data_IF_220800218954
#
_entry.id   IF_220800218954
#
_cell.length_a   1.000
_cell.length_b   1.000
_cell.length_c   1.000
_cell.angle_alpha   90.00
_cell.angle_beta   90.00
_cell.angle_gamma   90.00
#
_symmetry.space_group_name_H-M   'P 1'
#
loop_
_entity.id
_entity.type
_entity.pdbx_description
1 polymer ?
#
# COMPACT_ATOMS: atom_id res chain seq x y z
N UNK A 1 -5.75 4.34 19.48
CA UNK A 1 -7.01 5.01 20.02
C UNK A 1 -7.77 3.46 19.31
N UNK A 2 -9.32 3.42 19.90
CA UNK A 2 -10.30 2.55 19.37
C UNK A 2 -11.66 3.51 18.95
N UNK A 3 -12.17 3.57 18.02
CA UNK A 3 -13.57 4.91 17.76
C UNK A 3 -13.05 5.78 18.19
N UNK A 4 -12.18 6.51 17.49
CA UNK A 4 -11.74 7.74 17.95
C UNK A 4 -11.59 8.18 19.54
N UNK A 5 -11.87 7.41 20.48
CA UNK A 5 -11.41 6.89 21.76
C UNK A 5 -9.82 7.44 22.45
N UNK A 6 -9.62 7.68 22.90
CA UNK A 6 -7.82 7.33 23.70
C UNK A 6 -8.01 6.43 25.07
N UNK A 7 -7.59 5.37 24.99
CA UNK A 7 -7.61 3.83 25.82
C UNK A 7 -6.38 4.32 26.69
N UNK A 8 -6.82 4.26 28.00
CA UNK A 8 -5.21 3.95 29.02
C UNK A 8 -4.92 2.69 28.52
N UNK A 9 -3.82 2.16 28.47
CA UNK A 9 -3.25 0.25 28.14
C UNK A 9 -3.23 0.10 30.08
N UNK A 10 -3.33 -1.35 29.91
CA UNK A 10 -3.04 -2.13 31.44
C UNK A 10 -1.94 -3.71 30.33
N UNK A 11 -0.84 -3.09 30.67
CA UNK A 11 0.01 -4.71 30.28
C UNK A 11 0.67 -5.00 31.58
N UNK A 12 0.76 -6.25 31.13
CA UNK A 12 1.39 -7.48 32.37
C UNK A 12 2.38 -7.99 31.30
N UNK A 13 3.74 -8.55 31.64
CA UNK A 13 4.79 -9.15 31.31
C UNK A 13 5.64 -8.28 29.77
N UNK A 14 5.76 -8.69 28.92
CA UNK A 14 6.63 -8.48 28.26
C UNK A 14 6.83 -6.88 27.81
N UNK A 15 5.35 -6.37 27.53
CA UNK A 15 4.88 -5.29 27.07
C UNK A 15 5.10 -4.13 28.01
N UNK A 16 5.43 -4.44 29.71
CA UNK A 16 5.33 -3.43 30.39
C UNK A 16 6.74 -2.22 30.24
N UNK A 17 7.86 -2.71 29.45
CA UNK A 17 9.08 -2.01 29.27
C UNK A 17 9.05 -1.27 27.81
N UNK A 18 7.98 -1.52 27.00
CA UNK A 18 7.62 -0.70 25.71
C UNK A 18 7.78 1.00 25.82
N UNK A 19 8.52 1.67 25.29
CA UNK A 19 8.25 3.00 24.97
C UNK A 19 7.21 3.35 24.18
N UNK A 20 6.70 4.49 23.98
CA UNK A 20 5.80 5.14 23.27
C UNK A 20 5.48 4.70 21.77
N UNK A 21 5.09 3.87 21.12
CA UNK A 21 4.71 3.65 19.64
C UNK A 21 3.23 3.37 19.33
N UNK A 22 3.51 3.64 17.59
CA UNK A 22 2.63 3.71 16.53
C UNK A 22 2.43 2.25 16.00
N UNK A 23 1.60 2.18 15.57
CA UNK A 23 1.32 0.81 14.79
C UNK A 23 1.66 -1.23 15.15
N UNK A 24 1.69 -0.46 16.35
CA UNK A 24 1.81 -1.90 17.78
C UNK A 24 1.03 -3.09 17.37
N UNK A 25 1.43 -3.85 17.14
CA UNK A 25 -0.03 -4.97 17.21
C UNK A 25 -0.58 -5.45 18.67
N UNK A 26 -1.07 -5.29 18.64
CA UNK A 26 -2.21 -4.92 20.22
C UNK A 26 -3.58 -5.84 20.08
N UNK A 27 -3.92 -6.62 21.20
CA UNK A 27 -5.28 -7.25 20.63
C UNK A 27 -5.54 -7.21 22.64
N UNK A 28 -7.15 -7.01 22.65
CA UNK A 28 -7.11 -7.02 24.23
C UNK A 28 -8.91 -6.73 24.57
N UNK A 29 -8.91 -6.99 25.65
CA UNK A 29 -10.28 -6.60 26.47
C UNK A 29 -10.60 -4.80 26.85
N UNK A 30 -11.51 -4.18 26.53
CA UNK A 30 -11.53 -2.99 26.95
C UNK A 30 -12.71 -2.93 28.29
N UNK A 31 -12.32 -1.71 28.86
CA UNK A 31 -13.82 -2.40 30.17
C UNK A 31 -13.38 -0.50 30.46
N UNK A 32 -14.63 0.17 30.02
CA UNK A 32 -14.44 1.74 30.01
C UNK A 32 -13.70 2.09 29.27
N UNK A 33 -12.65 3.30 30.04
CA UNK A 33 -11.37 3.96 29.67
C UNK A 33 -10.19 3.17 29.46
N UNK A 34 -10.17 1.49 30.07
CA UNK A 34 -9.14 0.82 29.96
C UNK A 34 -9.48 -0.50 28.96
N UNK A 35 -7.88 -0.42 28.68
CA UNK A 35 -7.66 -1.16 27.60
C UNK A 35 -6.56 -2.23 28.55
N UNK A 36 -6.75 -4.18 28.50
CA UNK A 36 -6.11 -4.87 29.20
C UNK A 36 -5.80 -5.90 27.74
N UNK A 37 -4.33 -5.34 27.69
CA UNK A 37 -3.38 -5.64 26.30
C UNK A 37 -3.28 -6.87 26.67
N UNK A 38 -3.48 -7.95 26.18
CA UNK A 38 -2.74 -9.43 26.13
C UNK A 38 -1.60 -9.24 25.46
N UNK A 39 -0.45 -10.46 26.40
CA UNK A 39 0.86 -10.28 25.56
C UNK A 39 1.63 -10.84 24.32
N UNK A 40 0.57 -11.34 23.45
CA UNK A 40 0.76 -11.80 22.39
C UNK A 40 0.08 -10.86 21.15
N UNK A 41 0.56 -10.42 20.24
CA UNK A 41 0.08 -9.27 19.21
C UNK A 41 -1.14 -10.10 18.34
N UNK A 42 -1.38 -11.54 18.49
CA UNK A 42 -2.67 -11.77 17.38
C UNK A 42 -3.50 -12.54 18.54
N UNK A 43 -4.78 -12.67 18.46
CA UNK A 43 -5.37 -13.69 18.94
C UNK A 43 -6.18 -14.90 18.29
N UNK A 44 -5.68 -16.20 18.58
CA UNK A 44 -6.72 -17.29 17.90
C UNK A 44 -7.69 -17.57 18.46
N UNK A 45 -8.44 -17.74 16.71
CA UNK A 45 -9.99 -17.60 16.99
C UNK A 45 -10.36 -19.05 17.40
N UNK A 46 -11.87 -18.75 18.26
CA UNK A 46 -11.84 -20.74 19.00
C UNK A 46 -12.64 -21.39 18.00
N UNK A 47 -12.86 -22.45 17.97
CA UNK A 47 -13.62 -23.26 17.14
C UNK A 47 -15.14 -22.77 16.41
N UNK A 48 -15.51 -21.91 17.75
CA UNK A 48 -17.06 -21.86 17.00
C UNK A 48 -17.19 -20.48 16.29
N UNK A 49 -16.05 -19.60 16.53
CA UNK A 49 -16.04 -18.43 15.84
C UNK A 49 -15.34 -18.47 14.26
N UNK A 50 -14.27 -19.87 14.56
CA UNK A 50 -13.94 -20.24 13.12
C UNK A 50 -15.47 -20.78 12.15
N UNK A 51 -16.41 -21.74 12.70
CA UNK A 51 -17.67 -22.08 12.30
C UNK A 51 -18.53 -20.90 12.04
N UNK A 52 -18.46 -19.90 12.82
CA UNK A 52 -19.44 -18.90 12.31
C UNK A 52 -19.27 -17.74 11.32
N UNK A 53 -17.82 -17.76 11.35
CA UNK A 53 -17.09 -17.17 10.09
C UNK A 53 -16.51 -17.97 8.54
N UNK A 54 -16.94 -19.08 9.07
CA UNK A 54 -16.77 -20.12 7.70
C UNK A 54 -15.40 -20.40 7.37
N UNK A 55 -14.91 -20.29 8.05
CA UNK A 55 -13.16 -20.72 8.53
C UNK A 55 -13.54 -23.05 8.62
N UNK A 56 -12.60 -23.18 8.29
CA UNK A 56 -11.88 -24.66 8.44
C UNK A 56 -11.70 -25.04 9.68
N UNK A 57 -12.38 -26.04 10.49
CA UNK A 57 -11.98 -26.78 11.47
C UNK A 57 -10.44 -26.82 11.97
N UNK A 58 -9.55 -27.07 11.19
CA UNK A 58 -8.09 -27.47 10.72
C UNK A 58 -7.61 -26.13 10.44
N UNK A 59 -7.93 -24.98 10.40
CA UNK A 59 -7.27 -23.97 9.89
C UNK A 59 -6.88 -23.29 11.70
N UNK A 60 -5.94 -22.62 11.33
CA UNK A 60 -5.34 -21.70 12.21
C UNK A 60 -5.80 -20.29 12.01
N UNK A 61 -6.58 -19.60 12.50
CA UNK A 61 -7.29 -18.07 11.93
C UNK A 61 -6.94 -17.59 13.38
N UNK A 62 -5.41 -16.31 12.46
CA UNK A 62 -5.36 -15.76 14.08
C UNK A 62 -6.03 -13.78 13.36
N UNK A 63 -6.61 -13.44 14.70
CA UNK A 63 -7.14 -11.84 14.60
C UNK A 63 -6.35 -11.20 14.89
N UNK A 64 -6.10 -9.90 14.18
CA UNK A 64 -5.20 -9.02 14.40
C UNK A 64 -5.72 -7.45 14.10
N UNK A 65 -6.04 -6.93 14.91
CA UNK A 65 -6.65 -5.22 14.91
C UNK A 65 -8.02 -5.81 14.35
N UNK A 66 -8.71 -6.54 14.12
CA UNK A 66 -9.71 -6.71 13.08
C UNK A 66 -9.56 -8.06 12.35
N UNK A 67 -8.50 -7.62 11.76
CA UNK A 67 -8.33 -8.72 10.78
C UNK A 67 -8.26 -9.89 10.54
N UNK A 68 -8.52 -10.68 10.02
CA UNK A 68 -7.95 -12.27 9.95
C UNK A 68 -6.91 -12.77 8.76
N UNK A 69 -6.50 -13.36 9.40
CA UNK A 69 -5.21 -14.12 8.75
C UNK A 69 -5.31 -15.57 8.75
N UNK A 70 -5.45 -16.34 8.17
CA UNK A 70 -5.66 -18.24 7.84
C UNK A 70 -4.35 -18.59 7.41
N UNK A 71 -3.97 -19.26 8.17
CA UNK A 71 -2.66 -20.55 8.41
C UNK A 71 -3.06 -21.70 8.29
N UNK A 72 -2.79 -22.85 7.51
CA UNK A 72 -3.07 -23.96 6.81
C UNK A 72 -2.60 -25.05 8.15
N UNK A 73 -1.54 -24.40 9.07
CA UNK A 73 -1.28 -25.54 10.42
C UNK A 73 -0.36 -24.68 11.66
N UNK A 74 -0.07 -23.46 11.67
CA UNK A 74 1.23 -22.68 12.72
C UNK A 74 0.79 -21.83 12.30
N UNK A 75 0.83 -20.67 13.44
CA UNK A 75 0.61 -19.34 13.09
C UNK A 75 2.02 -19.35 14.05
N UNK A 76 2.66 -19.64 15.19
CA UNK A 76 3.81 -19.59 15.79
C UNK A 76 4.67 -18.56 15.84
N UNK A 77 5.37 -18.82 13.89
CA UNK A 77 6.70 -18.07 13.31
C UNK A 77 6.12 -16.77 13.38
N UNK A 78 4.65 -16.71 12.67
CA UNK A 78 4.22 -15.37 12.52
C UNK A 78 3.93 -14.24 13.63
N UNK A 79 3.49 -14.99 14.62
CA UNK A 79 3.45 -14.44 16.25
C UNK A 79 4.88 -13.44 16.72
N UNK A 80 5.56 -14.54 17.09
CA UNK A 80 7.67 -14.31 17.17
C UNK A 80 7.81 -13.11 16.37
N UNK A 81 7.33 -13.36 14.85
CA UNK A 81 7.77 -11.89 14.06
C UNK A 81 7.33 -10.45 14.54
N UNK A 82 6.03 -10.57 14.88
CA UNK A 82 4.99 -9.76 15.54
C UNK A 82 6.08 -9.21 16.85
N UNK A 83 6.15 -10.15 17.75
CA UNK A 83 7.08 -10.00 18.94
C UNK A 83 8.15 -9.38 18.58
N UNK A 84 9.17 -9.67 17.80
CA UNK A 84 10.29 -9.29 17.67
C UNK A 84 10.20 -7.68 17.08
N UNK A 85 9.31 -7.68 16.08
CA UNK A 85 8.86 -6.26 15.39
C UNK A 85 8.72 -5.12 16.36
N UNK A 86 8.01 -5.44 17.59
CA UNK A 86 7.87 -4.43 18.88
C UNK A 86 8.64 -4.12 19.42
N UNK A 87 10.20 -5.33 19.95
CA UNK A 87 11.08 -5.11 20.87
C UNK A 87 12.05 -4.13 19.54
N UNK A 88 11.85 -3.47 19.12
CA UNK A 88 12.98 -2.23 18.09
C UNK A 88 12.82 -1.31 18.22
N UNK A 89 13.75 -0.21 18.26
CA UNK A 89 13.93 0.89 18.86
C UNK A 89 13.30 1.61 17.89
N UNK A 90 12.45 2.77 18.73
CA UNK A 90 11.69 3.90 17.98
C UNK A 90 10.07 4.28 18.15
N UNK A 91 9.55 4.96 17.36
CA UNK A 91 8.35 5.36 17.69
C UNK A 91 7.21 4.24 17.05
N UNK A 92 7.41 3.48 15.85
CA UNK A 92 6.65 2.33 15.36
C UNK A 92 6.98 1.05 15.20
N UNK A 93 5.93 0.46 14.79
CA UNK A 93 7.01 -1.35 14.95
C UNK A 93 6.60 -1.25 13.47
N UNK A 94 7.43 -1.77 12.83
CA UNK A 94 8.28 -2.24 11.75
C UNK A 94 7.40 -3.14 11.25
N UNK A 95 6.57 -3.27 10.52
CA UNK A 95 6.18 -4.66 9.74
C UNK A 95 6.80 -5.30 8.58
N UNK A 96 7.77 -6.60 9.23
CA UNK A 96 8.51 -7.56 7.99
C UNK A 96 7.33 -7.89 6.79
N UNK A 97 7.49 -7.33 6.00
CA UNK A 97 7.20 -7.36 4.69
C UNK A 97 7.72 -8.63 4.12
N UNK A 98 7.53 -9.93 3.84
CA UNK A 98 8.43 -10.89 3.05
C UNK A 98 8.69 -10.23 1.52
N UNK A 99 9.64 -9.86 0.87
CA UNK A 99 9.35 -9.37 -0.31
C UNK A 99 9.04 -10.81 -0.93
N UNK A 100 8.51 -10.61 -1.53
CA UNK A 100 8.22 -11.62 -2.84
C UNK A 100 8.02 -11.24 -4.29
N UNK A 101 9.64 -11.63 -5.10
CA UNK A 101 9.82 -11.65 -6.16
C UNK A 101 8.90 -12.02 -6.88
N UNK A 102 8.46 -10.46 -7.82
CA UNK A 102 7.37 -10.98 -8.64
C UNK A 102 7.96 -12.02 -9.69
N UNK A 103 7.02 -12.56 -10.22
CA UNK A 103 7.43 -13.05 -11.96
C UNK A 103 8.07 -12.51 -13.10
N UNK A 104 9.16 -12.99 -13.93
CA UNK A 104 9.30 -12.35 -14.62
C UNK A 104 8.01 -12.00 -16.34
N UNK A 105 7.05 -12.68 -16.39
CA UNK A 105 6.00 -12.29 -16.93
C UNK A 105 5.34 -11.03 -16.28
N UNK A 106 5.32 -11.11 -14.96
CA UNK A 106 4.75 -9.95 -14.39
C UNK A 106 5.23 -8.36 -14.69
N UNK A 107 6.62 -8.59 -14.91
CA UNK A 107 7.90 -7.29 -14.79
C UNK A 107 8.34 -6.85 -15.96
N UNK A 108 7.71 -7.68 -17.19
CA UNK A 108 8.13 -7.50 -18.62
C UNK A 108 7.40 -7.72 -19.54
N UNK A 109 7.16 -7.13 -20.85
CA UNK A 109 6.45 -7.05 -21.69
C UNK A 109 5.22 -5.84 -22.04
N UNK A 110 4.75 -5.68 -22.91
CA UNK A 110 3.40 -5.08 -23.11
C UNK A 110 2.58 -5.46 -22.27
N UNK A 111 1.93 -3.81 -21.06
CA UNK A 111 0.86 -4.32 -19.77
C UNK A 111 -0.58 -3.26 -20.52
N UNK A 112 -1.32 -3.38 -20.35
CA UNK A 112 -2.76 -2.80 -20.25
C UNK A 112 -3.18 -2.12 -19.32
N UNK A 113 -3.15 -0.93 -18.74
CA UNK A 113 -3.54 -0.03 -17.79
C UNK A 113 -4.96 0.71 -18.68
N UNK A 114 -5.74 0.48 -17.55
CA UNK A 114 -7.41 1.03 -17.95
C UNK A 114 -7.35 2.26 -16.89
N UNK A 115 -7.26 3.45 -17.14
CA UNK A 115 -7.80 4.76 -16.27
C UNK A 115 -8.88 5.49 -16.27
N UNK A 116 -9.47 5.13 -15.33
CA UNK A 116 -10.88 5.41 -14.38
C UNK A 116 -10.52 6.30 -13.74
N UNK A 117 -11.13 7.86 -14.11
CA UNK A 117 -11.83 8.85 -13.65
C UNK A 117 -12.93 9.11 -12.43
N UNK A 118 -13.31 9.59 -11.37
CA UNK A 118 -14.41 9.65 -10.74
C UNK A 118 -14.33 11.14 -10.05
N UNK A 119 -15.92 11.40 -9.57
CA UNK A 119 -16.02 12.57 -8.95
C UNK A 119 -17.22 12.33 -7.90
N UNK A 120 -17.33 13.49 -7.20
CA UNK A 120 -18.05 12.99 -6.19
C UNK A 120 -19.68 13.84 -6.46
N UNK A 121 -20.61 13.62 -5.60
CA UNK A 121 -22.03 14.47 -5.61
C UNK A 121 -21.86 15.91 -4.81
N UNK A 122 -21.09 15.84 -3.91
CA UNK A 122 -20.48 17.05 -3.22
C UNK A 122 -19.11 17.77 -3.66
N UNK A 123 -18.65 17.37 -4.86
CA UNK A 123 -17.56 17.74 -5.11
C UNK A 123 -17.46 17.12 -6.77
N UNK A 124 -18.42 18.09 -7.46
CA UNK A 124 -18.49 17.57 -8.85
C UNK A 124 -17.13 18.07 -9.22
N UNK A 125 -16.72 17.50 -10.69
CA UNK A 125 -15.75 17.83 -11.71
C UNK A 125 -14.62 16.98 -12.20
N UNK A 126 -14.22 16.68 -13.61
CA UNK A 126 -13.26 16.14 -13.75
C UNK A 126 -11.85 16.51 -13.09
N UNK A 127 -11.65 14.96 -12.15
CA UNK A 127 -10.32 15.54 -11.72
C UNK A 127 -9.31 15.74 -12.70
N UNK A 128 -9.07 15.29 -13.97
CA UNK A 128 -8.07 15.44 -14.99
C UNK A 128 -8.94 15.49 -16.21
N UNK A 129 -8.57 15.90 -17.35
CA UNK A 129 -8.86 15.94 -18.77
C UNK A 129 -8.53 15.29 -19.18
N UNK A 130 -8.72 14.50 -20.66
CA UNK A 130 -8.24 12.88 -21.32
C UNK A 130 -6.96 13.71 -22.05
N UNK A 131 -7.04 14.78 -22.49
CA UNK A 131 -5.59 15.32 -22.93
C UNK A 131 -4.60 15.38 -21.48
N UNK A 132 -4.64 15.65 -20.84
CA UNK A 132 -3.42 15.57 -19.55
C UNK A 132 -3.29 14.40 -18.96
N UNK A 133 -4.39 13.95 -18.59
CA UNK A 133 -4.39 12.25 -18.25
C UNK A 133 -3.37 11.53 -19.18
N UNK A 134 -3.95 11.57 -20.74
CA UNK A 134 -2.76 11.10 -21.69
C UNK A 134 -1.28 11.56 -21.64
N UNK A 135 -1.39 12.22 -21.50
CA UNK A 135 -0.18 12.98 -21.66
C UNK A 135 0.99 12.45 -20.49
N UNK A 136 0.20 11.94 -19.52
CA UNK A 136 1.09 12.07 -18.23
C UNK A 136 1.07 10.14 -18.21
N UNK A 137 0.27 9.78 -18.85
CA UNK A 137 0.57 8.24 -18.87
C UNK A 137 1.59 8.26 -20.15
N UNK A 138 1.25 8.72 -21.23
CA UNK A 138 2.77 8.58 -22.58
C UNK A 138 4.06 8.76 -21.58
N UNK A 139 4.12 9.92 -20.61
CA UNK A 139 5.25 9.85 -19.74
C UNK A 139 5.83 8.98 -19.03
N UNK A 140 4.53 8.46 -18.75
CA UNK A 140 4.72 6.90 -17.60
C UNK A 140 5.08 6.04 -18.16
N UNK A 141 4.93 5.88 -19.73
CA UNK A 141 5.31 4.53 -20.94
C UNK A 141 6.72 4.65 -21.01
N UNK A 142 7.08 6.03 -21.30
CA UNK A 142 8.18 6.96 -21.48
C UNK A 142 9.41 6.51 -20.93
N UNK A 143 9.22 6.62 -19.63
CA UNK A 143 9.56 6.51 -17.81
C UNK A 143 10.00 4.91 -17.89
N UNK A 144 8.68 3.84 -18.10
CA UNK A 144 8.85 2.73 -17.70
C UNK A 144 9.84 2.01 -18.89
N UNK A 145 9.78 2.60 -20.30
CA UNK A 145 11.03 1.72 -21.57
C UNK A 145 12.03 2.11 -21.37
N UNK A 146 12.57 3.46 -20.55
CA UNK A 146 14.06 3.59 -20.42
C UNK A 146 14.61 3.30 -19.53
N UNK A 147 14.44 3.05 -18.19
CA UNK A 147 14.05 2.21 -17.22
C UNK A 147 14.05 0.83 -17.39
N UNK A 148 13.92 0.45 -18.45
CA UNK A 148 13.19 -1.29 -18.41
C UNK A 148 14.43 -1.64 -19.46
N UNK A 149 15.24 -0.51 -20.34
CA UNK A 149 15.78 -0.74 -21.37
C UNK A 149 15.16 -1.31 -22.73
N UNK A 150 13.87 -0.96 -22.69
CA UNK A 150 12.64 -1.77 -23.45
C UNK A 150 11.73 -3.11 -23.35
N UNK A 151 11.68 -3.04 -22.16
CA UNK A 151 11.49 -4.83 -21.84
C UNK A 151 9.81 -4.57 -21.18
N UNK A 152 9.73 -3.47 -20.45
CA UNK A 152 8.11 -3.04 -19.90
C UNK A 152 8.01 -1.70 -20.85
N UNK A 153 6.23 -1.83 -21.51
CA UNK A 153 6.16 -0.85 -21.73
C UNK A 153 4.49 -0.48 -21.54
N UNK A 154 3.75 0.58 -20.89
CA UNK A 154 2.46 0.14 -21.53
C UNK A 154 1.38 1.02 -22.06
N UNK A 155 0.46 0.40 -22.58
CA UNK A 155 -0.63 1.05 -23.22
C UNK A 155 -1.78 1.01 -22.60
N UNK A 156 -2.16 2.70 -22.40
CA UNK A 156 -3.51 2.92 -21.44
C UNK A 156 -5.21 3.05 -22.25
N UNK A 157 -5.91 2.21 -21.84
CA UNK A 157 -7.45 3.13 -22.35
C UNK A 157 -7.98 4.17 -21.18
N UNK A 158 -8.39 5.20 -21.55
CA UNK A 158 -8.82 5.81 -20.81
C UNK A 158 -10.34 5.83 -20.92
N UNK A 159 -11.22 5.86 -19.54
CA UNK A 159 -12.23 5.49 -19.48
C UNK A 159 -12.97 7.40 -19.65
N UNK A 160 -14.00 7.75 -21.07
CA UNK A 160 -14.35 8.72 -20.92
C UNK A 160 -15.03 9.51 -19.92
N UNK A 161 -15.05 10.72 -19.88
CA UNK A 161 -15.48 11.59 -18.67
C UNK A 161 -15.29 10.94 -16.93
N UNK A 162 -15.62 11.59 -16.37
CA UNK A 162 -15.54 10.94 -14.76
C UNK A 162 -17.00 10.37 -14.30
N UNK A 163 -17.12 9.09 -13.96
CA UNK A 163 -17.70 8.76 -13.27
C UNK A 163 -18.16 8.84 -11.83
N UNK A 164 -19.44 9.26 -11.52
CA UNK A 164 -20.19 9.77 -10.28
C UNK A 164 -19.88 8.69 -9.46
N UNK A 165 -19.10 8.64 -8.02
CA UNK A 165 -19.43 7.54 -7.11
C UNK A 165 -20.95 7.85 -6.02
N UNK A 166 -21.25 6.75 -5.96
CA UNK A 166 -22.80 6.66 -5.51
C UNK A 166 -22.65 7.72 -4.06
N UNK A 167 -21.28 7.87 -3.21
CA UNK A 167 -21.34 8.29 -1.86
C UNK A 167 -20.39 9.95 -2.28
N UNK A 168 -21.18 11.11 -0.97
CA UNK A 168 -20.30 11.95 -0.97
C UNK A 168 -18.89 11.55 -0.57
N UNK A 169 -18.21 12.96 -0.53
CA UNK A 169 -16.62 12.91 -0.27
C UNK A 169 -16.49 12.52 1.06
N UNK A 170 -17.78 13.02 1.97
CA UNK A 170 -17.49 12.80 3.88
C UNK A 170 -18.03 11.47 3.69
N UNK A 171 -18.51 10.51 3.15
CA UNK A 171 -18.39 9.22 3.68
C UNK A 171 -17.31 8.55 3.57
N UNK A 172 -16.52 8.97 2.48
CA UNK A 172 -15.38 7.80 1.95
C UNK A 172 -14.29 8.30 3.00
N UNK A 173 -14.60 9.65 3.44
CA UNK A 173 -13.13 10.20 4.25
C UNK A 173 -13.54 9.62 6.09
N UNK A 174 -14.80 8.99 6.26
CA UNK A 174 -15.06 8.87 7.80
C UNK A 174 -14.82 7.17 8.32
N UNK A 175 -14.22 7.01 7.28
CA UNK A 175 -13.68 5.48 7.61
C UNK A 175 -12.70 5.05 6.15
N UNK A 176 -11.23 5.98 6.71
CA UNK A 176 -10.75 5.98 5.25
C UNK A 176 -9.73 4.44 4.72
N UNK A 177 -9.53 3.90 5.82
CA UNK A 177 -8.94 2.82 5.68
C UNK A 177 -9.65 1.76 4.92
N UNK A 178 -11.20 1.36 5.45
CA UNK A 178 -12.36 0.91 4.56
C UNK A 178 -12.82 1.42 3.38
N UNK A 179 -12.97 2.48 3.23
CA UNK A 179 -13.83 2.91 2.26
C UNK A 179 -13.13 3.50 1.68
N UNK A 180 -11.50 3.63 1.15
CA UNK A 180 -11.20 3.23 0.07
C UNK A 180 -11.10 2.47 -0.95
N UNK A 181 -11.17 1.42 -0.45
CA UNK A 181 -11.48 0.04 -1.14
C UNK A 181 -13.00 -0.02 -1.60
N UNK A 182 -14.12 0.35 -1.05
CA UNK A 182 -15.05 0.96 -1.78
C UNK A 182 -15.28 1.64 -2.71
N UNK A 183 -14.36 2.72 -2.40
CA UNK A 183 -14.03 3.46 -3.42
C UNK A 183 -13.90 2.79 -5.08
N UNK A 184 -12.49 1.87 -4.79
CA UNK A 184 -12.41 1.10 -6.19
C UNK A 184 -12.98 0.06 -6.40
N UNK A 185 -13.99 -0.48 -5.45
CA UNK A 185 -15.00 -1.54 -6.37
C UNK A 185 -16.01 -0.07 -6.92
N UNK A 186 -16.84 0.93 -6.61
CA UNK A 186 -17.32 1.54 -7.28
C UNK A 186 -17.12 2.27 -8.25
N UNK A 187 -15.46 2.63 -8.78
CA UNK A 187 -15.24 3.30 -9.92
C UNK A 187 -15.04 1.83 -10.78
N UNK A 188 -14.63 0.86 -10.32
CA UNK A 188 -14.46 -0.15 -11.45
C UNK A 188 -15.68 -0.87 -12.04
N UNK A 189 -17.25 -0.97 -11.18
CA UNK A 189 -18.88 -0.75 -11.44
C UNK A 189 -18.71 0.13 -12.31
N UNK A 190 -18.86 1.10 -12.23
CA UNK A 190 -19.21 2.65 -12.81
C UNK A 190 -18.40 2.65 -14.21
N UNK A 191 -17.13 2.31 -14.31
CA UNK A 191 -16.66 2.27 -15.65
C UNK A 191 -17.06 1.11 -16.35
N UNK A 192 -17.69 -0.25 -16.12
CA UNK A 192 -17.90 -1.36 -16.62
C UNK A 192 -19.22 -0.99 -17.22
N UNK A 193 -19.98 0.02 -16.19
CA UNK A 193 -21.84 0.34 -16.58
C UNK A 193 -21.91 0.91 -17.64
N UNK A 194 -20.91 1.73 -18.08
CA UNK A 194 -20.52 2.63 -19.19
C UNK A 194 -20.13 2.11 -20.22
N UNK A 195 -20.00 1.22 -20.31
CA UNK A 195 -19.32 -0.08 -21.37
C UNK A 195 -18.56 -1.29 -20.62
N UNK A 196 -19.35 -2.44 -21.35
CA UNK A 196 -18.30 -3.70 -20.85
C UNK A 196 -16.57 -3.85 -20.98
N UNK A 197 -16.62 -3.17 -22.12
CA UNK A 197 -15.00 -3.56 -22.55
C UNK A 197 -13.99 -2.19 -21.44
N UNK A 198 -14.48 -1.83 -20.61
CA UNK A 198 -14.02 -0.86 -19.30
C UNK A 198 -14.26 -1.72 -18.06
N UNK A 199 -14.56 -3.26 -18.04
CA UNK A 199 -13.98 -4.42 -16.81
C UNK A 199 -12.28 -4.22 -17.00
N UNK A 200 -12.21 -4.02 -15.65
CA UNK A 200 -10.93 -3.89 -15.37
C UNK A 200 -9.94 -5.32 -15.26
N UNK A 201 -10.71 -6.25 -15.47
CA UNK A 201 -10.25 -7.66 -15.20
C UNK A 201 -9.61 -7.71 -16.34
N UNK A 202 -10.06 -7.51 -17.84
CA UNK A 202 -9.72 -7.56 -18.92
C UNK A 202 -8.17 -6.65 -19.15
N UNK A 203 -7.43 -6.00 -18.03
CA UNK A 203 -6.58 -5.18 -17.81
C UNK A 203 -5.35 -5.71 -17.12
N UNK A 204 -4.31 -5.36 -17.30
CA UNK A 204 -2.84 -5.90 -16.86
C UNK A 204 -2.75 -4.78 -15.33
N UNK A 205 -3.63 -3.62 -15.16
CA UNK A 205 -3.57 -2.72 -14.45
C UNK A 205 -4.71 -1.69 -14.24
N UNK A 206 -5.31 -0.92 -13.01
CA UNK A 206 -6.20 -0.21 -13.30
C UNK A 206 -5.89 0.91 -12.50
N UNK A 207 -6.35 2.25 -12.58
CA UNK A 207 -6.07 3.27 -12.12
C UNK A 207 -7.43 3.89 -11.69
N UNK A 208 -7.73 4.71 -10.33
CA UNK A 208 -9.07 5.48 -9.66
C UNK A 208 -8.28 6.50 -9.59
N UNK A 209 -8.70 7.71 -10.54
CA UNK A 209 -8.23 8.88 -10.18
C UNK A 209 -9.23 10.02 -9.86
N UNK A 210 -8.80 10.90 -9.15
CA UNK A 210 -9.84 11.39 -8.12
C UNK A 210 -9.28 12.83 -7.55
N UNK A 211 -9.86 13.92 -6.79
CA UNK A 211 -9.78 15.38 -7.11
C UNK A 211 -9.13 14.73 -5.27
N UNK A 212 -8.10 15.75 -4.72
CA UNK A 212 -7.72 15.36 -3.23
C UNK A 212 -8.48 15.63 -2.10
N UNK A 213 -9.06 14.10 -1.75
CA UNK A 213 -9.95 13.88 -0.95
C UNK A 213 -9.44 13.17 0.51
N UNK A 214 -8.14 12.62 -0.01
CA UNK A 214 -7.63 12.00 1.68
C UNK A 214 -6.40 12.61 2.02
N UNK A 215 -5.68 12.52 3.04
CA UNK A 215 -4.81 13.40 3.61
C UNK A 215 -3.70 12.41 3.51
N UNK A 216 -2.20 13.31 3.55
CA UNK A 216 -1.00 12.18 4.08
C UNK A 216 -0.49 11.33 2.54
N UNK A 217 -1.58 11.46 1.54
CA UNK A 217 -0.87 10.92 0.57
C UNK A 217 -1.04 11.66 -1.25
N UNK A 218 -0.60 11.45 -2.37
CA UNK A 218 -1.05 11.72 -3.74
C UNK A 218 -1.46 10.47 -4.15
N UNK A 219 -0.66 9.42 -4.24
CA UNK A 219 -0.88 8.20 -4.87
C UNK A 219 -0.78 7.05 -4.07
N UNK A 220 -1.33 6.00 -4.02
CA UNK A 220 -1.50 4.89 -3.20
C UNK A 220 -1.62 3.73 -4.03
N UNK A 221 -0.85 2.89 -3.90
CA UNK A 221 -1.05 1.36 -4.62
C UNK A 221 -0.70 -0.22 -3.58
N UNK A 222 -1.07 -1.05 -3.60
CA UNK A 222 -0.53 -2.56 -3.09
C UNK A 222 0.73 -2.78 -3.89
N UNK A 223 1.59 -3.32 -3.19
CA UNK A 223 2.59 -3.88 -3.72
C UNK A 223 2.34 -5.41 -4.42
N UNK A 224 2.86 -6.03 -5.62
CA UNK A 224 2.23 -7.14 -6.75
C UNK A 224 1.02 -7.55 -6.81
N UNK A 225 0.22 -6.10 -7.09
CA UNK A 225 -1.09 -5.99 -7.15
C UNK A 225 -1.15 -5.53 -8.26
N UNK A 226 -2.93 -5.35 -8.61
CA UNK A 226 -3.09 -4.86 -10.14
C UNK A 226 -3.88 -3.35 -10.07
N UNK A 227 -4.19 -2.69 -8.89
CA UNK A 227 -5.18 -1.48 -8.75
C UNK A 227 -3.98 -0.40 -7.71
N UNK A 228 -4.53 0.72 -8.17
CA UNK A 228 -3.90 2.24 -7.41
C UNK A 228 -5.07 3.02 -7.58
N UNK A 229 -4.65 4.20 -6.80
CA UNK A 229 -5.14 5.14 -6.31
C UNK A 229 -4.54 6.45 -6.97
N UNK A 230 -5.00 7.53 -7.58
CA UNK A 230 -4.57 8.91 -7.78
C UNK A 230 -5.40 9.94 -7.36
N UNK A 231 -4.65 10.35 -5.75
CA UNK A 231 -5.33 11.41 -4.94
C UNK A 231 -4.98 12.89 -5.07
N UNK A 232 -5.48 13.81 -6.43
CA UNK A 232 -4.87 15.04 -6.90
C UNK A 232 -3.19 14.65 -7.49
N UNK A 233 -2.63 14.04 -7.10
CA UNK A 233 -1.08 13.10 -7.61
C UNK A 233 -1.29 12.99 -9.23
N UNK A 234 -1.82 13.80 -9.75
CA UNK A 234 -1.83 13.23 -11.54
C UNK A 234 -0.71 13.44 -12.66
N UNK A 235 0.90 14.05 -11.54
CA UNK A 235 2.00 13.50 -12.63
C UNK A 235 2.51 12.12 -12.68
N UNK A 236 3.02 12.28 -13.98
CA UNK A 236 3.78 10.91 -14.19
C UNK A 236 4.80 10.35 -13.03
N UNK A 237 5.26 11.26 -12.64
CA UNK A 237 6.06 10.70 -11.07
C UNK A 237 5.31 10.18 -9.71
N UNK A 238 3.80 10.51 -10.06
CA UNK A 238 3.15 10.02 -8.74
C UNK A 238 2.65 8.43 -9.46
N UNK A 239 2.04 8.51 -10.94
CA UNK A 239 1.66 7.81 -11.26
C UNK A 239 2.79 6.36 -11.39
N UNK A 240 4.28 6.51 -11.73
CA UNK A 240 4.72 5.57 -11.95
C UNK A 240 5.34 5.47 -10.39
N UNK A 241 5.57 6.01 -9.61
CA UNK A 241 5.84 5.36 -8.43
C UNK A 241 4.84 4.39 -7.91
N UNK A 242 3.33 4.25 -7.68
CA UNK A 242 2.69 3.59 -7.65
C UNK A 242 2.58 2.54 -8.62
N UNK A 243 2.47 2.68 -9.94
CA UNK A 243 2.56 1.40 -10.62
C UNK A 243 3.67 0.80 -10.33
N UNK A 244 4.99 1.04 -9.45
CA UNK A 244 6.47 0.27 -9.54
C UNK A 244 5.81 -0.21 -8.20
N UNK A 245 4.97 -0.24 -7.12
CA UNK A 245 4.69 -0.84 -6.17
C UNK A 245 3.88 -1.88 -6.92
N UNK A 246 2.66 -2.19 -7.91
CA UNK A 246 2.19 -3.11 -8.49
C UNK A 246 2.82 -3.87 -9.08
N UNK A 247 3.88 -3.66 -9.84
CA UNK A 247 5.24 -4.24 -10.35
C UNK A 247 6.13 -5.00 -9.05
N UNK A 248 6.10 -4.93 -7.88
CA UNK A 248 6.52 -5.30 -6.72
C UNK A 248 7.56 -4.88 -6.31
N UNK A 249 7.58 -3.32 -6.58
CA UNK A 249 8.95 -2.57 -5.87
C UNK A 249 8.04 -1.95 -4.64
N UNK A 250 9.59 -1.82 -3.34
CA UNK A 250 8.66 -1.46 -2.19
C UNK A 250 9.62 -0.14 -2.01
N UNK A 251 9.30 0.85 -1.21
CA UNK A 251 9.80 1.84 -1.07
C UNK A 251 11.17 2.04 -0.86
N UNK A 252 12.06 3.23 -1.25
CA UNK A 252 13.70 3.14 -0.90
C UNK A 252 14.09 2.57 0.66
N UNK A 253 14.66 1.55 0.95
CA UNK A 253 14.90 0.71 2.08
C UNK A 253 16.21 1.01 2.17
N UNK A 254 16.85 1.37 3.42
CA UNK A 254 17.64 0.96 3.93
C UNK A 254 18.07 -0.67 4.38
N UNK A 255 19.29 -1.50 3.81
CA UNK A 255 19.77 -2.63 4.29
C UNK A 255 20.13 -2.37 5.58
N UNK A 256 19.21 -3.29 6.68
CA UNK A 256 19.08 -3.58 8.29
C UNK A 256 19.88 -4.86 8.59
N UNK A 257 21.50 -5.21 8.24
CA UNK A 257 21.99 -5.86 8.61
C UNK A 257 21.23 -6.79 10.18
N UNK A 258 21.17 -8.23 9.81
CA UNK A 258 20.82 -8.45 11.38
C UNK A 258 22.36 -9.08 12.86
N UNK A 259 22.81 -8.49 11.97
CA UNK A 259 24.23 -8.03 13.35
C UNK A 259 24.90 -7.27 12.44
N UNK A 260 25.28 -6.71 13.29
CA UNK A 260 25.75 -5.21 13.23
C UNK A 260 27.35 -5.14 12.57
N UNK A 261 28.02 -6.28 12.48
CA UNK A 261 29.17 -6.36 11.54
C UNK A 261 29.28 -6.90 10.76
N UNK A 262 28.33 -7.39 10.13
CA UNK A 262 28.01 -8.18 8.97
C UNK A 262 27.14 -7.24 7.71
N UNK A 263 27.75 -6.25 7.06
CA UNK A 263 27.01 -5.60 6.18
C UNK A 263 26.76 -6.92 4.79
N UNK A 264 27.07 -7.73 4.63
CA UNK A 264 26.57 -8.89 3.53
C UNK A 264 25.66 -9.92 4.40
N UNK A 265 25.69 -10.19 5.70
CA UNK A 265 25.02 -11.30 6.38
C UNK A 265 23.54 -11.21 6.04
N UNK A 266 22.74 -12.07 6.68
CA UNK A 266 21.44 -11.83 6.46
C UNK A 266 21.22 -10.58 7.14
N UNK A 267 19.94 -9.87 6.88
CA UNK A 267 19.88 -8.98 7.38
C UNK A 267 17.83 -8.61 6.42
N UNK A 268 17.29 -7.09 6.52
CA UNK A 268 16.01 -6.88 6.40
C UNK A 268 16.15 -5.47 6.00
N UNK A 269 14.97 -4.84 5.22
CA UNK A 269 14.72 -4.11 4.04
C UNK A 269 14.24 -2.77 5.23
N UNK A 270 14.19 -2.04 5.55
CA UNK A 270 13.59 -1.15 6.46
C UNK A 270 12.85 -0.32 5.47
N UNK A 271 11.99 -0.12 4.85
CA UNK A 271 11.08 0.43 4.09
C UNK A 271 10.96 2.41 5.01
N UNK A 272 11.58 3.25 3.97
CA UNK A 272 11.92 4.62 4.46
C UNK A 272 13.03 4.69 5.02
N UNK A 273 14.46 3.78 5.19
CA UNK A 273 15.14 3.98 5.90
C UNK A 273 16.27 5.38 5.87
N UNK A 274 16.10 5.29 3.63
CA UNK A 274 16.87 6.72 3.88
C UNK A 274 15.89 7.94 3.28
N UNK A 275 16.14 8.96 4.04
CA UNK A 275 15.24 10.13 4.11
C UNK A 275 15.60 11.49 3.06
N UNK A 276 16.56 11.06 2.84
CA UNK A 276 17.06 11.70 1.35
C UNK A 276 17.23 11.34 -0.03
N UNK A 277 16.53 9.89 -0.33
CA UNK A 277 16.67 9.53 -1.83
C UNK A 277 15.75 8.67 -1.86
N UNK A 278 14.66 8.57 -2.89
CA UNK A 278 13.48 7.97 -3.38
C UNK A 278 14.08 6.21 -3.58
N UNK A 279 15.01 6.15 -3.39
CA UNK A 279 15.28 4.86 -3.78
C UNK A 279 17.21 4.63 -3.21
N UNK A 280 17.33 3.16 -2.95
CA UNK A 280 18.91 2.44 -2.57
C UNK A 280 19.10 1.17 -3.83
N UNK A 281 20.94 1.54 -3.99
CA UNK A 281 20.98 0.72 -4.83
C UNK A 281 22.41 -0.39 -4.04
N UNK A 282 22.31 -1.69 -4.63
CA UNK A 282 23.37 -2.30 -4.49
C UNK A 282 24.02 -3.01 -5.77
N UNK A 283 25.47 -1.84 -6.26
CA UNK A 283 25.80 -3.10 -7.49
C UNK A 283 26.52 -4.15 -7.03
N UNK A 284 25.62 -5.49 -7.46
CA UNK A 284 26.22 -6.14 -8.54
C UNK A 284 25.01 -7.26 -8.69
N UNK A 285 24.69 -7.69 -9.73
CA UNK A 285 24.08 -8.58 -10.66
C UNK A 285 22.50 -8.22 -11.38
N UNK A 286 22.73 -7.58 -12.36
CA UNK A 286 22.04 -7.67 -13.72
C UNK A 286 20.34 -7.43 -13.35
N UNK A 287 20.09 -7.16 -12.50
CA UNK A 287 18.05 -6.65 -11.99
C UNK A 287 18.22 -5.65 -12.66
N UNK A 288 17.18 -5.31 -13.46
CA UNK A 288 16.09 -3.92 -13.69
C UNK A 288 16.17 -3.58 -12.60
N UNK A 289 16.40 -1.90 -12.34
CA UNK A 289 16.14 -1.34 -11.41
C UNK A 289 16.11 0.52 -12.08
N UNK A 290 15.12 0.84 -11.53
CA UNK A 290 14.47 2.20 -12.14
C UNK A 290 15.09 3.76 -11.43
N UNK A 291 15.49 4.32 -11.90
CA UNK A 291 15.55 5.59 -11.50
C UNK A 291 15.22 6.86 -12.29
N UNK A 292 14.07 7.81 -11.28
CA UNK A 292 13.94 8.96 -11.77
C UNK A 292 14.92 10.14 -10.95
N UNK A 293 15.28 11.09 -11.48
CA UNK A 293 16.02 12.02 -10.66
C UNK A 293 15.14 13.07 -10.67
N UNK A 294 14.89 13.85 -9.58
CA UNK A 294 14.15 15.42 -9.76
C UNK A 294 15.42 16.28 -8.98
N UNK A 295 16.13 17.11 -9.85
CA UNK A 295 17.37 17.72 -9.68
C UNK A 295 16.50 19.41 -9.58
N UNK A 296 16.14 19.72 -8.44
CA UNK A 296 15.50 20.90 -7.80
C UNK A 296 16.82 21.73 -8.21
N UNK A 297 17.63 22.40 -8.76
CA UNK A 297 18.59 22.91 -8.65
C UNK A 297 17.85 24.77 -9.21
N UNK A 298 18.00 24.98 -7.90
CA UNK A 298 17.34 26.63 -7.75
C UNK A 298 18.39 27.69 -7.66
N UNK A 299 19.33 27.43 -8.74
CA UNK A 299 20.35 28.56 -9.33
C UNK A 299 20.23 29.70 -8.92
N UNK A 300 20.18 30.25 -7.61
CA UNK A 300 20.36 31.88 -7.26
C UNK A 300 21.80 32.44 -8.01
N UNK A 301 21.57 33.05 -8.62
CA UNK A 301 22.50 33.58 -8.99
C UNK A 301 21.97 35.25 -9.45
N UNK A 302 22.38 35.86 -8.45
CA UNK A 302 22.66 37.67 -8.85
C UNK A 302 23.45 38.27 -7.51
N UNK A 303 24.78 38.94 -8.23
CA UNK A 303 25.63 39.98 -7.54
C UNK A 303 25.09 40.72 -6.38
#
# INVERSE_FOLDING_TARGET
MLDGRVLTPRWHGRRAHLGSKENLPVHGIVLGDQMAVADEPARELSAREKTVLGHGANEVVMSLAGELRVFPSAAAAWQERLITAEQLPGPEVQRSVAKQKPSKAWTTGKKSVLFIRVDFSDREGNPINDKAAKFEMDRTDEFLRDNSYGKLSIETTIVPGAMRMPEPVEWYQSDPEERRYDLLVSARDAARKLDAKYNYRDYDFYIVAFTTIFEGWAGRAYVNNTGLWINGGFSNDTIQHELGHNLGLYHANAWVPSQDDNPIGPGEHDEYGERTITWATTRRTGTLIFTSKTTSRGFRTRM
#
